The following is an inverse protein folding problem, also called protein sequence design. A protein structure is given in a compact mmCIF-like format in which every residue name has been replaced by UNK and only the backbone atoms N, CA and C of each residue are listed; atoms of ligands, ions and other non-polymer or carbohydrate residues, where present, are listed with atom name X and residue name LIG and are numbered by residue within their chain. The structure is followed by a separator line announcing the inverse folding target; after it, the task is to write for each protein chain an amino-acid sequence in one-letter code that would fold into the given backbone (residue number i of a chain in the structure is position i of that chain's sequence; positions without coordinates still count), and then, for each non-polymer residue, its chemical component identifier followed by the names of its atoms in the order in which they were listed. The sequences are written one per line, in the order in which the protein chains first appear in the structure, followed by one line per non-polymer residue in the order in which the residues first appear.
data_IF_757979918597
#
_entry.id   IF_757979918597
#
_cell.length_a   1.000
_cell.length_b   1.000
_cell.length_c   1.000
_cell.angle_alpha   90.00
_cell.angle_beta   90.00
_cell.angle_gamma   90.00
#
_symmetry.space_group_name_H-M   'P 1'
#
loop_
_entity.id
_entity.type
_entity.pdbx_description
1 polymer ?
#
# COMPACT_ATOMS: atom_id res chain seq x y z
N UNK A 1 14.08 -30.71 14.69
CA UNK A 1 14.47 -30.35 14.04
C UNK A 1 13.66 -29.12 13.52
N UNK A 2 14.39 -28.14 12.67
CA UNK A 2 13.37 -27.02 12.29
C UNK A 2 12.86 -27.07 10.95
N UNK A 3 11.38 -26.69 11.15
CA UNK A 3 10.69 -26.64 9.39
C UNK A 3 10.86 -25.38 9.16
N UNK A 4 11.46 -25.15 7.76
CA UNK A 4 11.37 -24.20 7.23
C UNK A 4 10.01 -23.71 6.68
N UNK A 5 10.37 -22.34 7.24
CA UNK A 5 9.31 -21.29 7.69
C UNK A 5 9.02 -20.46 6.03
N UNK A 6 8.09 -20.89 5.59
CA UNK A 6 8.01 -20.05 4.55
C UNK A 6 7.66 -18.54 4.90
N UNK A 7 8.53 -17.66 4.21
CA UNK A 7 7.84 -16.22 4.88
C UNK A 7 7.16 -15.83 3.63
N UNK A 8 5.50 -15.32 4.58
CA UNK A 8 4.05 -15.11 3.60
C UNK A 8 5.23 -13.16 3.49
N UNK A 9 4.64 -13.03 2.25
CA UNK A 9 5.12 -12.02 1.58
C UNK A 9 3.61 -11.16 1.48
N UNK A 10 3.48 -10.09 2.51
CA UNK A 10 1.78 -9.07 2.30
C UNK A 10 1.92 -7.93 1.89
N UNK A 11 0.85 -7.84 0.60
CA UNK A 11 1.05 -7.30 -0.42
C UNK A 11 -0.21 -5.85 -0.11
N UNK A 12 -0.09 -5.14 -0.07
CA UNK A 12 -1.29 -4.10 0.39
C UNK A 12 -1.51 -3.07 -1.12
N UNK A 13 -3.00 -3.47 -1.83
CA UNK A 13 -3.18 -3.04 -2.74
C UNK A 13 -4.26 -1.61 -2.52
N UNK A 14 -3.92 -0.53 -3.24
CA UNK A 14 -5.02 0.26 -2.61
C UNK A 14 -5.77 0.74 -4.14
N UNK A 15 -7.39 0.60 -4.38
CA UNK A 15 -7.66 0.98 -5.21
C UNK A 15 -8.53 2.74 -5.45
N UNK A 16 -8.06 3.20 -6.26
CA UNK A 16 -8.35 4.95 -6.95
C UNK A 16 -9.67 5.36 -7.38
N UNK A 17 -10.40 5.96 -6.74
CA UNK A 17 -11.78 6.85 -7.19
C UNK A 17 -11.72 7.13 -8.24
N UNK A 18 -13.00 6.45 -8.73
CA UNK A 18 -12.88 6.93 -10.48
C UNK A 18 -12.14 6.87 -11.33
N UNK A 19 -10.83 5.86 -11.64
CA UNK A 19 -9.86 5.44 -12.37
C UNK A 19 -10.00 4.05 -12.24
N UNK A 20 -10.19 3.11 -11.15
CA UNK A 20 -10.04 1.49 -11.64
C UNK A 20 -8.33 1.62 -11.97
N UNK A 21 -7.86 2.50 -11.58
CA UNK A 21 -6.24 2.16 -11.29
C UNK A 21 -6.21 1.69 -9.52
N UNK A 22 -4.98 0.38 -10.12
CA UNK A 22 -4.26 -0.26 -8.20
C UNK A 22 -3.15 0.38 -8.82
N UNK A 23 -2.76 0.18 -7.34
CA UNK A 23 -1.40 0.55 -6.67
C UNK A 23 -1.05 -0.92 -5.54
N UNK A 24 -0.11 -1.21 -6.10
CA UNK A 24 0.65 -2.24 -4.81
C UNK A 24 1.75 -1.48 -4.02
N UNK A 25 1.61 -1.44 -2.64
CA UNK A 25 2.60 -0.37 -2.17
C UNK A 25 3.00 -1.51 -0.62
N UNK A 26 4.08 -0.23 -0.32
CA UNK A 26 4.93 -1.62 0.83
C UNK A 26 4.31 -0.90 2.12
N UNK A 27 3.57 -0.27 2.46
CA UNK A 27 3.23 0.04 3.80
C UNK A 27 1.98 -0.77 3.92
N UNK A 28 1.79 -1.31 5.18
CA UNK A 28 0.80 -1.88 5.69
C UNK A 28 -0.75 -1.44 6.10
N UNK A 29 -1.64 -2.48 5.90
CA UNK A 29 -3.35 -1.99 5.64
C UNK A 29 -3.08 -0.71 6.86
N UNK A 30 -2.56 -1.12 8.53
CA UNK A 30 -2.83 -0.62 9.38
C UNK A 30 -2.27 1.22 9.38
N UNK A 31 -1.32 0.97 8.87
CA UNK A 31 -0.30 2.15 8.05
C UNK A 31 -0.99 3.21 7.71
N UNK A 32 -1.32 2.10 6.45
CA UNK A 32 -2.43 3.61 5.71
C UNK A 32 -3.40 3.51 6.43
N UNK A 33 -4.22 3.09 7.34
CA UNK A 33 -5.20 3.63 7.89
C UNK A 33 -4.77 4.54 8.60
N UNK A 34 -3.87 4.46 9.35
CA UNK A 34 -3.48 5.69 10.60
C UNK A 34 -3.03 6.69 9.52
N UNK A 35 -2.43 6.58 8.22
CA UNK A 35 -2.22 7.71 7.81
C UNK A 35 -3.53 8.18 7.50
N UNK A 36 -4.59 7.74 7.02
CA UNK A 36 -5.65 8.29 6.51
C UNK A 36 -5.81 8.77 7.40
N UNK A 37 -6.63 8.35 8.69
CA UNK A 37 -6.84 9.04 10.12
C UNK A 37 -6.41 10.16 10.95
N UNK A 38 -5.33 10.37 10.23
CA UNK A 38 -4.05 11.60 11.00
C UNK A 38 -4.24 12.36 9.81
N UNK A 39 -5.11 12.36 9.05
CA UNK A 39 -4.60 13.22 7.51
C UNK A 39 -6.29 14.26 7.16
N UNK A 40 -6.48 14.73 6.62
CA UNK A 40 -7.46 15.57 6.03
C UNK A 40 -8.12 15.37 5.07
N UNK A 41 -8.93 14.71 4.79
CA UNK A 41 -9.51 14.33 2.98
C UNK A 41 -8.18 14.90 2.09
N UNK A 42 -8.30 16.26 1.71
CA UNK A 42 -7.85 16.90 0.70
C UNK A 42 -6.37 17.07 1.06
N UNK A 43 -5.69 16.28 2.02
CA UNK A 43 -4.51 16.38 1.91
C UNK A 43 -4.08 15.09 1.40
N UNK A 44 -3.02 15.29 0.91
CA UNK A 44 -1.68 14.36 0.11
C UNK A 44 -1.44 12.94 1.54
N UNK A 45 -1.25 12.11 1.51
CA UNK A 45 -0.41 10.86 2.09
C UNK A 45 0.66 10.55 1.22
N UNK A 46 1.78 10.07 1.56
CA UNK A 46 2.62 9.55 1.52
C UNK A 46 2.85 7.93 1.11
N UNK A 47 3.18 7.13 0.31
CA UNK A 47 3.11 5.63 -0.21
C UNK A 47 4.50 5.22 -0.68
N UNK A 48 5.04 4.01 -0.53
CA UNK A 48 5.85 3.64 -0.97
C UNK A 48 5.86 2.54 -2.33
N UNK A 49 5.71 3.18 -3.67
CA UNK A 49 5.20 1.65 -4.45
C UNK A 49 6.27 0.98 -4.76
N UNK A 50 5.43 -0.64 -4.43
CA UNK A 50 6.30 -2.09 -4.28
C UNK A 50 7.21 -1.98 -6.10
N UNK A 51 7.84 -1.84 -6.20
CA UNK A 51 8.83 -2.33 -7.39
C UNK A 51 9.54 -3.57 -7.40
N UNK A 52 9.70 -4.13 -8.51
CA UNK A 52 10.29 -5.78 -8.40
C UNK A 52 11.55 -5.19 -8.81
N UNK A 53 11.56 -4.03 -9.44
CA UNK A 53 13.13 -3.70 -9.77
C UNK A 53 13.82 -3.47 -8.30
N UNK A 54 15.24 -3.52 -8.05
CA UNK A 54 15.83 -3.22 -7.03
C UNK A 54 16.39 -1.71 -7.36
N UNK A 55 15.55 -1.08 -8.09
CA UNK A 55 16.29 0.22 -7.83
C UNK A 55 15.44 0.74 -7.40
N UNK A 56 15.51 2.35 -6.81
CA UNK A 56 14.77 3.02 -6.04
C UNK A 56 13.75 3.36 -6.23
N UNK A 57 12.74 3.22 -4.60
CA UNK A 57 11.42 2.91 -4.39
C UNK A 57 11.03 4.38 -4.89
N UNK A 58 10.15 4.62 -5.73
CA UNK A 58 9.15 5.14 -6.18
C UNK A 58 8.37 5.69 -5.28
N UNK A 59 7.98 7.09 -4.79
CA UNK A 59 6.88 7.48 -4.04
C UNK A 59 5.52 7.57 -4.58
N UNK A 60 4.74 7.83 -4.13
CA UNK A 60 3.51 7.59 -4.56
C UNK A 60 2.35 8.50 -3.58
N UNK A 61 2.08 9.43 -4.22
CA UNK A 61 1.42 11.25 -3.58
C UNK A 61 -0.23 10.84 -4.09
N UNK A 62 -0.99 10.55 -2.82
CA UNK A 62 -2.25 10.41 -3.14
C UNK A 62 -3.17 11.31 -1.93
N UNK A 63 -4.04 11.76 -2.54
CA UNK A 63 -5.26 12.20 -1.55
C UNK A 63 -5.53 11.41 -0.79
N UNK A 64 -5.67 11.17 0.62
CA UNK A 64 -6.61 10.55 1.37
C UNK A 64 -8.04 9.95 1.21
N UNK A 65 -8.66 11.36 0.41
CA UNK A 65 -9.76 11.02 -0.09
C UNK A 65 -10.12 10.31 -1.11
N UNK A 66 -9.17 9.72 -1.72
CA UNK A 66 -9.26 9.59 -3.45
C UNK A 66 -8.98 7.79 -3.19
N UNK A 67 -8.70 7.22 -2.18
CA UNK A 67 -8.66 5.99 -2.06
C UNK A 67 -9.99 5.08 -1.81
N UNK A 68 -10.17 4.46 -1.85
CA UNK A 68 -11.87 3.71 -2.14
C UNK A 68 -11.97 2.56 -1.89
N UNK A 69 -10.89 1.64 -1.69
CA UNK A 69 -10.52 0.85 -0.94
C UNK A 69 -8.94 0.16 -0.97
N UNK A 70 -8.71 -0.06 0.32
CA UNK A 70 -7.41 -1.10 0.38
C UNK A 70 -7.87 -2.87 0.81
N UNK A 71 -6.65 -3.12 -0.12
CA UNK A 71 -7.37 -5.05 0.29
C UNK A 71 -5.40 -5.58 0.35
N UNK A 72 -5.75 -6.43 1.29
CA UNK A 72 -4.62 -6.87 1.61
C UNK A 72 -4.02 -8.67 1.20
N UNK A 73 -3.21 -8.51 0.45
CA UNK A 73 -3.32 -9.42 -0.43
C UNK A 73 -1.66 -10.38 0.12
N UNK A 74 -1.73 -11.47 0.06
CA UNK A 74 -0.76 -12.59 0.53
C UNK A 74 0.55 -12.94 -0.96
N UNK A 75 1.22 -13.22 -1.27
CA UNK A 75 2.49 -13.63 -2.44
C UNK A 75 2.98 -14.14 -1.30
N UNK A 76 3.44 -15.50 -1.69
CA UNK A 76 4.42 -16.45 -1.46
C UNK A 76 5.48 -16.52 -2.53
#
# INVERSE_FOLDING_TARGET
MKTQTRTKITITKIIIANSNVEFYVKESVDEILTMIKNTMGDNFIILTLLNYSDVASDKLYIRAKSIIAIHEEEDF
#
